data_IF_091067052727
#
_entry.id   IF_091067052727
#
_cell.length_a   1.000
_cell.length_b   1.000
_cell.length_c   1.000
_cell.angle_alpha   90.00
_cell.angle_beta   90.00
_cell.angle_gamma   90.00
#
_symmetry.space_group_name_H-M   'P 1'
#
loop_
_entity.id
_entity.type
_entity.pdbx_description
1 polymer ?
#
# COMPACT_ATOMS: atom_id res chain seq x y z
N UNK A 1 35.23 63.44 -30.42
CA UNK A 1 36.15 64.66 -29.09
C UNK A 1 35.23 63.61 -27.90
N UNK A 2 35.90 62.63 -27.20
CA UNK A 2 36.61 62.59 -25.98
C UNK A 2 35.07 62.30 -25.42
N UNK A 3 34.96 61.18 -24.21
CA UNK A 3 36.07 60.44 -23.74
C UNK A 3 34.79 58.71 -22.69
N UNK A 4 35.24 58.44 -23.26
CA UNK A 4 34.92 56.75 -22.26
C UNK A 4 36.23 56.76 -20.75
N UNK A 5 35.84 55.47 -19.96
CA UNK A 5 34.89 55.40 -18.88
C UNK A 5 34.87 55.89 -17.37
N UNK A 6 33.97 54.63 -16.63
CA UNK A 6 34.03 54.26 -15.23
C UNK A 6 33.74 53.40 -14.76
N UNK A 7 34.37 52.14 -14.52
CA UNK A 7 33.94 50.69 -13.61
C UNK A 7 34.34 51.12 -12.83
N UNK A 8 33.18 49.75 -12.23
CA UNK A 8 33.15 49.75 -10.54
C UNK A 8 32.36 50.26 -9.89
N UNK A 9 32.17 48.87 -8.90
CA UNK A 9 32.03 47.83 -8.51
C UNK A 9 30.26 47.43 -7.57
N UNK A 10 30.34 45.89 -7.44
CA UNK A 10 30.65 45.53 -6.84
C UNK A 10 29.37 45.16 -5.22
N UNK A 11 28.63 44.22 -5.65
CA UNK A 11 28.08 43.20 -4.68
C UNK A 11 26.32 43.94 -3.65
N UNK A 12 25.57 42.91 -4.09
CA UNK A 12 24.64 42.32 -3.01
C UNK A 12 23.92 43.08 -2.02
N UNK A 13 22.34 42.69 -2.26
CA UNK A 13 21.43 42.83 -1.12
C UNK A 13 20.38 42.29 -1.52
N UNK A 14 19.54 40.98 -0.40
CA UNK A 14 18.82 40.41 -0.38
C UNK A 14 17.37 41.33 -0.83
N UNK A 15 16.45 40.14 -1.06
CA UNK A 15 15.05 41.17 -1.23
C UNK A 15 14.48 40.56 0.37
N UNK A 16 14.57 41.66 0.95
CA UNK A 16 13.22 41.28 2.11
C UNK A 16 11.95 41.05 1.77
N UNK A 17 11.60 40.19 2.45
CA UNK A 17 10.52 39.32 2.79
C UNK A 17 9.43 40.36 4.02
N UNK A 18 8.29 40.76 3.80
CA UNK A 18 7.10 41.44 4.83
C UNK A 18 6.35 40.18 5.05
N UNK A 19 6.35 40.07 6.27
CA UNK A 19 4.98 39.39 7.08
C UNK A 19 4.17 40.16 7.34
N UNK A 20 3.18 39.86 6.78
CA UNK A 20 1.48 40.26 7.04
C UNK A 20 0.90 39.04 7.86
N UNK A 21 1.01 39.26 9.53
CA UNK A 21 0.25 38.75 10.86
C UNK A 21 -1.80 39.18 10.09
N UNK A 22 -1.87 37.89 9.89
CA UNK A 22 -3.79 38.10 10.33
C UNK A 22 -3.90 36.99 11.62
N UNK A 23 -3.88 37.51 12.40
CA UNK A 23 -4.19 37.50 14.13
C UNK A 23 -5.92 36.47 14.01
N UNK A 24 -6.35 35.54 14.02
CA UNK A 24 -7.32 35.08 13.84
C UNK A 24 -7.47 34.63 15.56
N UNK A 25 -8.50 35.18 16.53
CA UNK A 25 -8.38 34.91 17.35
C UNK A 25 -9.34 33.75 17.71
N UNK A 26 -9.09 32.49 18.62
CA UNK A 26 -9.84 31.73 18.89
C UNK A 26 -10.29 31.72 20.37
N UNK A 27 -11.43 31.91 21.17
CA UNK A 27 -11.61 32.18 22.42
C UNK A 27 -11.87 30.40 22.58
N UNK A 28 -10.97 30.11 24.03
CA UNK A 28 -11.59 28.64 24.38
C UNK A 28 -11.61 29.76 25.56
N UNK A 29 -12.98 29.18 26.47
CA UNK A 29 -13.09 29.70 27.68
C UNK A 29 -13.20 28.50 28.63
N UNK A 30 -11.65 28.72 29.48
CA UNK A 30 -11.48 28.16 30.91
C UNK A 30 -12.47 27.53 31.83
N UNK A 31 -12.23 25.98 32.50
CA UNK A 31 -12.58 25.97 33.54
C UNK A 31 -11.54 24.45 33.94
N UNK A 32 -10.20 24.92 34.84
CA UNK A 32 -10.24 25.09 36.40
C UNK A 32 -9.71 24.04 37.21
N UNK A 33 -9.00 23.46 37.42
CA UNK A 33 -8.37 22.63 38.47
C UNK A 33 -7.11 22.81 38.77
N UNK A 34 -5.91 22.76 40.01
CA UNK A 34 -5.07 23.47 40.34
C UNK A 34 -3.98 22.28 40.27
N UNK A 35 -2.56 22.89 39.96
CA UNK A 35 -1.01 22.60 40.15
C UNK A 35 -1.20 20.93 41.09
N UNK A 36 0.20 20.31 40.64
CA UNK A 36 1.45 19.83 41.40
C UNK A 36 2.48 19.19 40.41
N UNK A 37 3.43 19.47 40.59
CA UNK A 37 4.89 18.68 40.06
C UNK A 37 5.60 19.24 38.66
N UNK A 38 6.84 20.01 39.19
CA UNK A 38 8.10 20.07 38.07
C UNK A 38 8.36 18.63 37.63
N UNK A 39 8.85 18.67 36.27
CA UNK A 39 10.25 18.63 35.83
C UNK A 39 10.60 18.16 34.54
N UNK A 40 11.14 19.25 33.74
CA UNK A 40 11.61 18.98 32.21
C UNK A 40 12.06 17.35 31.88
N UNK A 41 11.30 17.21 31.07
CA UNK A 41 12.06 15.97 29.65
C UNK A 41 11.58 16.93 28.17
N UNK A 42 12.12 17.83 27.69
CA UNK A 42 12.26 18.08 26.32
C UNK A 42 13.14 16.68 25.74
N UNK A 43 12.25 16.37 24.46
CA UNK A 43 12.92 15.82 23.45
C UNK A 43 11.81 16.05 22.33
N UNK A 44 11.37 16.18 21.80
CA UNK A 44 12.07 16.38 20.12
C UNK A 44 10.75 15.51 19.24
N UNK A 45 9.88 16.54 18.41
CA UNK A 45 9.24 15.60 17.66
C UNK A 45 8.78 16.89 15.79
N UNK A 46 10.51 16.32 15.44
CA UNK A 46 10.45 17.41 14.24
C UNK A 46 9.27 17.36 13.09
N UNK A 47 8.87 18.25 12.70
CA UNK A 47 7.70 18.54 11.51
C UNK A 47 8.02 18.23 10.40
N UNK A 48 7.24 17.55 9.51
CA UNK A 48 7.51 17.22 7.85
C UNK A 48 6.25 17.96 7.24
N UNK A 49 6.06 18.87 7.47
CA UNK A 49 5.16 19.76 6.31
C UNK A 49 5.49 19.59 4.76
N UNK A 50 4.02 19.14 4.19
CA UNK A 50 4.25 19.09 2.94
C UNK A 50 3.98 20.18 2.16
N UNK A 51 4.62 20.92 1.72
CA UNK A 51 4.17 22.15 0.65
C UNK A 51 3.87 21.92 -1.12
N UNK A 52 2.81 21.84 -1.19
CA UNK A 52 2.27 22.04 -2.61
C UNK A 52 1.89 23.65 -2.94
N UNK A 53 2.52 23.94 -4.17
CA UNK A 53 2.47 25.14 -5.13
C UNK A 53 1.29 24.60 -6.15
N UNK A 54 -0.05 25.44 -5.77
CA UNK A 54 -0.96 25.99 -6.81
C UNK A 54 -1.04 27.27 -7.68
N UNK A 55 -0.08 27.21 -9.25
CA UNK A 55 -0.66 28.49 -9.70
C UNK A 55 -2.03 28.85 -9.56
N UNK A 56 -1.95 30.39 -9.38
CA UNK A 56 -3.09 31.12 -9.92
C UNK A 56 -3.26 31.82 -10.91
N UNK A 57 -3.92 31.82 -11.95
CA UNK A 57 -3.85 32.96 -13.09
C UNK A 57 -4.09 32.19 -14.18
N UNK A 58 -5.56 31.77 -14.99
CA UNK A 58 -5.68 31.97 -16.52
C UNK A 58 -7.25 32.19 -16.31
N UNK A 59 -7.55 33.10 -17.33
CA UNK A 59 -8.53 33.52 -17.46
C UNK A 59 -9.94 33.39 -17.49
N UNK A 60 -10.59 33.05 -17.22
CA UNK A 60 -12.21 32.25 -18.33
C UNK A 60 -12.86 33.39 -19.56
N UNK A 61 -12.83 33.06 -20.47
CA UNK A 61 -13.69 33.49 -21.56
C UNK A 61 -13.89 31.85 -22.60
N UNK A 62 -14.95 31.73 -22.16
CA UNK A 62 -15.95 31.09 -23.50
C UNK A 62 -16.72 30.06 -23.50
N UNK A 63 -18.11 30.04 -23.95
CA UNK A 63 -19.17 30.09 -23.99
C UNK A 63 -19.05 28.93 -25.21
N UNK A 64 -20.07 28.06 -25.56
CA UNK A 64 -20.97 27.31 -26.32
C UNK A 64 -20.14 25.89 -26.73
N UNK A 65 -21.08 25.10 -26.57
CA UNK A 65 -20.48 23.63 -27.04
C UNK A 65 -19.82 22.90 -28.01
N UNK A 66 -19.29 21.63 -28.15
CA UNK A 66 -18.82 20.96 -29.29
C UNK A 66 -18.18 19.38 -28.65
N UNK A 67 -19.06 18.70 -28.62
CA UNK A 67 -18.51 17.75 -29.48
C UNK A 67 -17.75 16.49 -28.81
N UNK A 68 -17.94 15.59 -29.10
CA UNK A 68 -17.42 14.33 -28.98
C UNK A 68 -15.78 14.04 -29.41
N UNK A 69 -14.85 13.98 -29.32
CA UNK A 69 -13.61 13.40 -29.57
C UNK A 69 -13.15 12.28 -28.83
N UNK A 70 -13.05 10.84 -28.69
CA UNK A 70 -12.43 9.86 -28.17
C UNK A 70 -11.34 9.98 -28.68
N UNK A 71 -10.25 10.57 -28.00
CA UNK A 71 -8.33 10.11 -28.39
C UNK A 71 -7.94 10.47 -27.97
N UNK A 72 -7.84 9.65 -26.68
CA UNK A 72 -6.80 9.59 -25.24
C UNK A 72 -5.63 8.54 -25.09
N UNK A 73 -4.78 8.19 -26.47
CA UNK A 73 -3.51 7.38 -26.01
C UNK A 73 -3.35 7.58 -24.65
N UNK A 74 -3.39 6.54 -23.82
CA UNK A 74 -3.01 6.76 -22.30
C UNK A 74 -1.17 6.12 -22.82
N UNK A 75 -0.39 6.83 -22.82
CA UNK A 75 1.06 6.70 -22.50
C UNK A 75 1.59 6.71 -21.58
N UNK A 76 2.21 5.91 -20.70
CA UNK A 76 2.74 6.29 -19.24
C UNK A 76 2.34 7.20 -18.21
N UNK A 77 2.36 6.45 -17.61
CA UNK A 77 2.72 7.08 -15.97
C UNK A 77 3.57 6.62 -14.95
N UNK A 78 5.02 6.16 -15.22
CA UNK A 78 6.14 5.69 -14.46
C UNK A 78 6.05 6.59 -13.61
N UNK A 79 5.54 6.55 -12.57
CA UNK A 79 5.70 7.27 -11.35
C UNK A 79 5.93 6.03 -10.18
N UNK A 80 6.74 5.30 -9.60
CA UNK A 80 7.10 5.30 -8.01
C UNK A 80 6.38 5.26 -7.05
N UNK A 81 5.61 4.29 -7.44
CA UNK A 81 4.82 3.42 -6.29
C UNK A 81 5.71 2.22 -5.36
N UNK A 82 6.71 3.09 -4.97
CA UNK A 82 7.78 1.81 -4.87
C UNK A 82 8.05 1.93 -3.19
N UNK A 83 6.82 2.27 -2.13
CA UNK A 83 6.81 2.33 -1.41
C UNK A 83 5.26 1.58 -0.23
N UNK A 84 4.40 1.54 -1.36
CA UNK A 84 3.20 1.12 -0.94
C UNK A 84 1.94 0.37 -1.91
N UNK A 85 2.90 -0.05 -2.67
CA UNK A 85 2.13 -1.07 -4.26
C UNK A 85 1.80 -2.20 -2.95
N UNK A 86 0.67 -2.95 -3.53
CA UNK A 86 0.22 -4.54 -3.21
C UNK A 86 1.77 -5.30 -3.72
N UNK A 87 2.11 -5.40 -4.34
CA UNK A 87 3.83 -6.01 -5.00
C UNK A 87 4.89 -5.90 -3.71
N UNK A 88 4.92 -4.59 -3.21
CA UNK A 88 6.00 -4.60 -2.15
C UNK A 88 5.65 -5.50 -1.16
N UNK A 89 4.15 -5.40 -0.96
CA UNK A 89 3.81 -5.68 0.44
C UNK A 89 3.40 -7.03 0.39
N UNK A 90 3.21 -7.66 -0.46
CA UNK A 90 3.00 -9.38 -1.21
C UNK A 90 4.62 -9.93 -1.32
N UNK A 91 5.09 -8.98 -1.44
CA UNK A 91 6.56 -9.57 -1.78
C UNK A 91 6.63 -10.07 -3.57
N UNK A 92 5.80 -9.41 -4.19
CA UNK A 92 5.74 -10.39 -5.76
C UNK A 92 6.33 -8.95 -6.69
N UNK A 93 6.83 -9.58 -7.65
CA UNK A 93 7.13 -8.77 -8.94
C UNK A 93 6.51 -8.67 -10.01
N UNK A 94 7.41 -8.29 -11.24
CA UNK A 94 6.64 -8.00 -12.03
C UNK A 94 6.71 -9.23 -12.94
N UNK A 95 5.98 -9.79 -14.00
CA UNK A 95 6.22 -10.72 -14.69
C UNK A 95 5.49 -12.30 -13.80
N UNK A 96 5.17 -12.43 -12.21
CA UNK A 96 5.06 -13.28 -11.53
C UNK A 96 3.92 -13.80 -11.92
N UNK A 97 3.47 -15.09 -11.71
CA UNK A 97 2.28 -15.48 -12.07
C UNK A 97 1.54 -16.04 -10.59
N UNK A 98 0.30 -15.46 -10.37
CA UNK A 98 -0.33 -15.53 -8.90
C UNK A 98 -1.46 -16.48 -9.62
N UNK A 99 -1.67 -17.85 -8.52
CA UNK A 99 -2.35 -18.51 -8.18
C UNK A 99 -3.57 -17.87 -7.46
N UNK A 100 -5.23 -18.53 -7.75
CA UNK A 100 -5.98 -18.11 -6.24
C UNK A 100 -6.83 -18.97 -6.63
N UNK A 101 -7.13 -19.39 -4.81
CA UNK A 101 -7.96 -20.45 -4.69
C UNK A 101 -8.87 -20.05 -3.51
N UNK A 102 -10.18 -20.59 -3.24
CA UNK A 102 -11.25 -19.94 -2.58
C UNK A 102 -12.41 -18.80 -3.23
N UNK A 103 -11.75 -18.13 -4.34
CA UNK A 103 -12.77 -17.14 -4.65
C UNK A 103 -13.73 -17.29 -4.72
N UNK A 104 -14.48 -15.99 -3.85
CA UNK A 104 -16.17 -15.99 -3.77
C UNK A 104 -16.89 -14.86 -3.65
N UNK A 105 -17.70 -14.34 -3.72
CA UNK A 105 -18.37 -12.87 -4.10
C UNK A 105 -17.69 -12.16 -3.16
N UNK A 106 -17.20 -12.48 -1.78
CA UNK A 106 -16.58 -11.55 -0.65
C UNK A 106 -15.20 -10.88 -0.67
N UNK A 107 -14.67 -11.27 -1.84
CA UNK A 107 -13.37 -11.29 -2.17
C UNK A 107 -12.99 -9.73 -2.51
N UNK A 108 -12.05 -9.04 -2.22
CA UNK A 108 -11.65 -7.73 -2.49
C UNK A 108 -10.86 -7.76 -3.70
N UNK A 109 -11.71 -7.26 -4.32
CA UNK A 109 -11.55 -6.70 -6.01
C UNK A 109 -10.40 -5.98 -6.06
N UNK A 110 -10.49 -4.72 -4.92
CA UNK A 110 -9.52 -4.22 -5.28
C UNK A 110 -7.93 -4.27 -4.39
N UNK A 111 -7.51 -5.28 -4.06
CA UNK A 111 -6.78 -6.17 -3.76
C UNK A 111 -6.34 -7.19 -5.08
N UNK A 112 -6.87 -7.55 -5.37
CA UNK A 112 -7.02 -8.09 -6.82
C UNK A 112 -6.46 -7.27 -7.70
N UNK A 113 -6.79 -6.44 -8.18
CA UNK A 113 -6.88 -5.27 -9.57
C UNK A 113 -5.36 -4.67 -8.93
N UNK A 114 -4.95 -4.62 -7.75
CA UNK A 114 -3.79 -3.43 -6.87
C UNK A 114 -2.84 -4.60 -7.53
N UNK A 115 -2.97 -5.98 -7.39
CA UNK A 115 -1.79 -7.10 -7.09
C UNK A 115 -1.93 -7.74 -8.81
N UNK A 116 -2.67 -7.56 -9.69
CA UNK A 116 -2.40 -7.74 -11.61
C UNK A 116 -1.91 -6.32 -11.52
N UNK A 117 -2.30 -5.15 -11.27
CA UNK A 117 -1.27 -4.50 -11.72
C UNK A 117 0.10 -4.38 -11.13
N UNK A 118 0.31 -5.05 -10.15
CA UNK A 118 1.65 -4.51 -9.35
C UNK A 118 2.77 -6.11 -10.24
N UNK A 119 1.88 -7.16 -10.72
CA UNK A 119 2.70 -8.26 -11.18
C UNK A 119 2.92 -8.23 -13.11
N UNK A 120 1.71 -7.48 -13.55
CA UNK A 120 1.12 -6.82 -14.63
C UNK A 120 0.38 -8.39 -15.49
N UNK A 121 0.11 -9.18 -14.64
CA UNK A 121 -0.27 -10.43 -15.29
C UNK A 121 -1.54 -10.55 -14.52
N UNK A 122 -2.51 -11.35 -15.57
CA UNK A 122 -3.64 -11.41 -14.71
C UNK A 122 -3.71 -12.76 -13.60
N UNK A 123 -4.33 -12.63 -12.52
CA UNK A 123 -4.76 -13.82 -11.10
C UNK A 123 -5.53 -15.14 -12.48
N UNK A 124 -4.93 -15.67 -11.94
CA UNK A 124 -4.90 -17.49 -12.50
C UNK A 124 -5.53 -18.21 -11.77
N UNK A 125 -7.00 -18.95 -11.87
CA UNK A 125 -7.95 -19.81 -10.84
C UNK A 125 -7.13 -20.87 -10.49
N UNK A 126 -7.88 -21.32 -9.57
CA UNK A 126 -7.58 -22.98 -9.26
C UNK A 126 -7.40 -24.00 -10.00
N UNK A 127 -8.33 -24.02 -11.33
CA UNK A 127 -7.93 -24.97 -12.25
C UNK A 127 -6.39 -24.83 -13.27
N UNK A 128 -5.53 -23.62 -12.83
CA UNK A 128 -4.73 -23.66 -13.47
C UNK A 128 -3.44 -24.71 -13.53
N UNK A 129 -3.45 -25.17 -14.61
CA UNK A 129 -2.20 -26.42 -14.86
C UNK A 129 -1.10 -26.12 -14.79
N UNK A 130 -0.36 -25.18 -15.02
CA UNK A 130 0.97 -24.75 -15.11
C UNK A 130 1.47 -24.35 -13.59
N UNK A 131 3.20 -24.03 -13.63
CA UNK A 131 3.65 -23.35 -12.81
C UNK A 131 3.68 -22.19 -12.06
N UNK A 132 3.38 -21.64 -11.00
CA UNK A 132 3.01 -20.29 -10.45
C UNK A 132 4.14 -20.00 -9.41
N UNK A 133 4.31 -18.86 -9.32
CA UNK A 133 5.58 -18.35 -8.70
C UNK A 133 5.12 -17.71 -7.63
N UNK A 134 3.45 -17.53 -7.51
CA UNK A 134 2.74 -17.36 -6.08
C UNK A 134 1.62 -18.19 -5.94
N UNK A 135 1.04 -18.19 -4.68
CA UNK A 135 -0.49 -18.42 -4.47
C UNK A 135 -0.72 -17.66 -2.91
N UNK A 136 -1.96 -17.08 -3.88
CA UNK A 136 -3.24 -16.49 -2.76
C UNK A 136 -4.32 -17.47 -2.41
N UNK A 137 -4.35 -17.73 -1.00
CA UNK A 137 -5.85 -18.61 -0.53
C UNK A 137 -6.51 -17.49 0.04
N UNK A 138 -7.72 -17.64 0.12
CA UNK A 138 -9.00 -16.79 0.48
C UNK A 138 -9.58 -18.29 1.30
N UNK A 139 -9.65 -17.69 2.85
CA UNK A 139 -9.90 -18.68 3.58
C UNK A 139 -10.88 -18.03 4.90
N UNK A 140 -12.23 -18.75 5.21
CA UNK A 140 -13.39 -18.15 5.74
C UNK A 140 -12.99 -19.46 6.62
N UNK A 141 -13.55 -19.39 7.87
CA UNK A 141 -14.34 -20.53 8.96
C UNK A 141 -15.43 -21.43 8.68
N UNK A 142 -16.28 -20.54 7.31
CA UNK A 142 -17.51 -21.51 6.71
C UNK A 142 -16.83 -22.45 5.71
N UNK A 143 -15.13 -21.96 5.16
CA UNK A 143 -14.86 -23.33 4.68
C UNK A 143 -14.32 -24.54 4.77
N UNK A 144 -14.09 -24.61 5.59
CA UNK A 144 -13.82 -25.49 6.80
C UNK A 144 -12.88 -25.57 7.82
N UNK A 145 -11.93 -26.56 8.60
CA UNK A 145 -11.26 -26.57 9.28
C UNK A 145 -9.80 -26.62 9.33
N UNK A 146 -8.91 -26.61 9.91
CA UNK A 146 -7.48 -26.40 10.11
C UNK A 146 -7.09 -27.45 9.24
N UNK A 147 -7.73 -28.75 8.73
CA UNK A 147 -7.58 -29.70 8.37
C UNK A 147 -7.77 -29.63 6.44
N UNK A 148 -8.47 -29.36 6.35
CA UNK A 148 -9.03 -28.74 5.16
C UNK A 148 -8.38 -27.65 4.40
N UNK A 149 -7.94 -26.83 5.30
CA UNK A 149 -6.78 -25.66 4.76
C UNK A 149 -5.96 -26.50 4.52
N UNK A 150 -5.47 -27.49 5.42
CA UNK A 150 -3.85 -27.88 4.96
C UNK A 150 -3.70 -28.92 3.38
N UNK A 151 -5.22 -29.52 3.45
CA UNK A 151 -5.31 -30.13 2.23
C UNK A 151 -4.97 -29.14 1.09
N UNK A 152 -5.44 -28.26 1.21
CA UNK A 152 -5.59 -26.42 -0.05
C UNK A 152 -4.17 -26.16 0.15
N UNK A 153 -3.14 -26.39 1.13
CA UNK A 153 -2.01 -25.82 1.06
C UNK A 153 -1.11 -27.03 0.51
N UNK A 154 -1.45 -27.81 0.65
CA UNK A 154 -1.02 -29.29 0.23
C UNK A 154 -0.94 -29.31 -1.81
N UNK A 155 -2.27 -28.92 -2.00
CA UNK A 155 -2.48 -28.47 -3.49
C UNK A 155 -1.99 -27.78 -3.99
N UNK A 156 -1.66 -26.30 -3.44
CA UNK A 156 -0.84 -25.11 -3.90
C UNK A 156 0.18 -25.50 -3.96
N UNK A 157 0.91 -26.46 -3.18
CA UNK A 157 2.80 -26.39 -3.19
C UNK A 157 2.72 -27.60 -4.61
N UNK A 158 2.09 -27.96 -5.38
CA UNK A 158 1.91 -29.33 -6.30
C UNK A 158 2.10 -28.42 -7.71
N UNK A 159 1.52 -26.76 -7.87
CA UNK A 159 1.63 -26.16 -8.87
C UNK A 159 2.73 -25.10 -8.34
N UNK A 160 2.76 -24.56 -7.45
CA UNK A 160 3.89 -23.48 -6.89
C UNK A 160 4.75 -24.41 -7.01
N UNK A 161 5.90 -22.61 -8.11
CA UNK A 161 7.28 -23.11 -7.63
C UNK A 161 8.16 -23.45 -6.68
N UNK A 162 9.33 -24.02 -6.40
CA UNK A 162 10.50 -24.10 -5.72
C UNK A 162 10.63 -22.89 -4.64
N UNK A 163 10.17 -22.59 -3.89
CA UNK A 163 10.43 -21.54 -2.93
C UNK A 163 9.29 -19.97 -3.20
N UNK A 164 8.20 -20.24 -3.86
CA UNK A 164 7.12 -19.58 -3.89
C UNK A 164 6.64 -19.23 -2.69
N UNK A 165 5.98 -17.76 -2.94
CA UNK A 165 4.99 -17.14 -1.93
C UNK A 165 3.40 -17.59 -1.74
N UNK A 166 3.07 -18.08 -0.57
CA UNK A 166 2.05 -18.29 -0.18
C UNK A 166 1.29 -17.70 0.47
N UNK A 167 0.32 -16.79 0.39
CA UNK A 167 -0.48 -15.97 1.43
C UNK A 167 -2.23 -16.40 1.87
N UNK A 168 -2.30 -16.80 2.43
CA UNK A 168 -3.08 -16.91 3.42
C UNK A 168 -4.11 -15.85 3.81
N UNK A 169 -5.26 -15.29 3.01
CA UNK A 169 -5.56 -14.40 3.16
C UNK A 169 -7.05 -15.06 3.98
N UNK A 170 -7.64 -14.15 5.59
CA UNK A 170 -8.41 -14.71 6.46
C UNK A 170 -9.37 -13.37 6.88
N UNK A 171 -10.50 -13.30 7.27
CA UNK A 171 -11.49 -12.29 7.44
C UNK A 171 -10.54 -11.66 9.00
N UNK A 172 -10.68 -10.35 8.83
CA UNK A 172 -10.70 -9.58 10.30
C UNK A 172 -11.16 -9.86 11.36
N UNK A 173 -10.90 -10.09 12.44
CA UNK A 173 -11.41 -10.28 13.99
C UNK A 173 -12.69 -9.42 14.05
N UNK A 174 -13.41 -10.61 14.43
CA UNK A 174 -14.91 -9.38 14.71
C UNK A 174 -15.54 -9.40 13.48
N UNK A 175 -15.49 -10.14 12.25
CA UNK A 175 -16.45 -10.33 11.02
C UNK A 175 -16.93 -11.68 10.87
N UNK A 176 -17.87 -12.39 10.43
CA UNK A 176 -18.28 -13.40 10.30
C UNK A 176 -17.28 -14.13 9.24
N UNK A 177 -17.15 -15.62 9.13
CA UNK A 177 -15.76 -16.21 8.74
C UNK A 177 -14.57 -15.78 9.22
N UNK A 178 -14.06 -15.50 10.24
CA UNK A 178 -13.14 -15.43 10.63
C UNK A 178 -12.20 -16.09 11.80
N UNK A 179 -11.72 -16.85 10.54
CA UNK A 179 -10.21 -17.91 11.57
C UNK A 179 -8.89 -17.26 12.30
N UNK A 180 -8.49 -17.69 13.38
CA UNK A 180 -7.85 -17.34 14.45
C UNK A 180 -6.29 -17.99 13.59
N UNK A 181 -5.82 -16.89 13.86
CA UNK A 181 -3.93 -17.23 13.30
C UNK A 181 -3.59 -18.44 13.76
N UNK A 182 -3.69 -18.94 15.11
CA UNK A 182 -3.44 -20.37 15.62
C UNK A 182 -4.25 -21.79 14.99
N UNK A 183 -4.96 -21.46 14.35
CA UNK A 183 -5.62 -22.44 13.22
C UNK A 183 -4.52 -22.45 11.81
N UNK A 184 -4.76 -21.05 11.38
CA UNK A 184 -3.20 -20.99 10.22
C UNK A 184 -2.38 -21.62 10.45
N UNK A 185 -1.42 -21.28 11.65
CA UNK A 185 -0.21 -22.05 11.78
C UNK A 185 -0.28 -22.87 11.94
N UNK A 186 -1.66 -24.15 12.48
CA UNK A 186 -1.51 -25.36 12.94
C UNK A 186 -1.87 -25.87 11.35
N UNK A 187 -2.71 -25.75 10.01
CA UNK A 187 -2.22 -25.95 8.82
C UNK A 187 -1.39 -25.87 8.50
N UNK A 188 -0.72 -24.96 8.32
CA UNK A 188 0.56 -24.34 7.74
C UNK A 188 1.70 -25.53 8.14
N UNK A 189 1.83 -25.88 9.64
CA UNK A 189 2.78 -26.79 9.85
C UNK A 189 2.67 -27.86 9.44
N UNK A 190 1.26 -28.80 9.71
CA UNK A 190 0.99 -29.93 8.99
C UNK A 190 1.56 -29.86 7.76
N UNK A 191 1.13 -29.10 7.02
CA UNK A 191 1.59 -28.83 5.37
C UNK A 191 3.20 -28.78 5.24
N UNK A 192 3.72 -28.63 6.14
CA UNK A 192 5.43 -28.27 6.28
C UNK A 192 5.61 -26.70 6.18
N UNK A 193 4.53 -25.74 5.92
CA UNK A 193 4.93 -24.91 6.17
C UNK A 193 5.80 -23.88 7.48
N UNK A 194 5.44 -22.81 7.69
CA UNK A 194 5.55 -21.94 8.86
C UNK A 194 4.82 -20.60 8.07
N UNK A 195 4.26 -19.78 8.67
CA UNK A 195 4.02 -18.38 9.06
C UNK A 195 4.90 -17.68 9.43
N UNK A 196 5.60 -17.09 8.50
CA UNK A 196 6.61 -15.57 9.06
C UNK A 196 6.27 -14.11 9.06
N UNK A 197 5.16 -13.88 8.78
CA UNK A 197 4.27 -12.09 9.04
C UNK A 197 2.94 -12.29 8.75
N UNK A 198 2.57 -11.70 9.39
CA UNK A 198 1.08 -11.39 8.78
C UNK A 198 1.12 -9.75 8.90
N UNK A 199 0.27 -9.74 7.69
CA UNK A 199 -0.32 -7.91 6.95
C UNK A 199 -1.74 -8.05 7.32
N UNK A 200 -1.90 -6.29 7.19
CA UNK A 200 -3.61 -5.67 6.81
C UNK A 200 -3.07 -6.32 5.79
N UNK A 201 -4.37 -6.99 4.82
CA UNK A 201 -3.61 -7.04 3.26
C UNK A 201 -5.09 -6.22 2.63
N UNK A 202 -5.75 -6.33 2.75
CA UNK A 202 -7.01 -5.37 2.72
C UNK A 202 -7.61 -4.74 3.70
N UNK A 203 -8.82 -4.03 3.60
CA UNK A 203 -9.99 -3.17 4.44
C UNK A 203 -10.36 -4.43 5.36
N UNK A 204 -10.85 -5.78 4.87
CA UNK A 204 -11.39 -6.47 5.42
C UNK A 204 -10.90 -7.57 5.88
N UNK A 205 -9.33 -8.10 5.29
CA UNK A 205 -8.93 -9.46 5.43
C UNK A 205 -7.62 -9.23 5.97
N UNK A 206 -6.78 -9.85 6.97
CA UNK A 206 -5.22 -10.20 7.36
C UNK A 206 -5.10 -11.39 6.17
N UNK A 207 -3.91 -11.25 5.91
CA UNK A 207 -2.88 -11.94 4.93
C UNK A 207 -1.20 -12.43 5.91
N UNK A 208 -1.57 -13.90 5.63
CA UNK A 208 -0.79 -14.62 6.56
C UNK A 208 0.51 -15.06 5.40
N UNK A 209 1.49 -15.01 5.62
CA UNK A 209 2.60 -15.26 4.47
C UNK A 209 3.32 -16.33 5.02
N UNK A 210 3.44 -17.61 4.15
CA UNK A 210 3.40 -19.11 4.44
C UNK A 210 4.82 -19.06 3.76
N UNK A 211 5.83 -20.21 4.38
CA UNK A 211 6.75 -19.97 3.36
C UNK A 211 7.50 -21.73 3.86
N UNK A 212 7.75 -22.63 2.69
CA UNK A 212 8.90 -24.09 3.48
C UNK A 212 9.56 -23.64 3.63
N UNK A 213 9.75 -24.58 4.42
CA UNK A 213 11.14 -24.77 5.64
C UNK A 213 12.02 -25.15 4.26
N UNK A 214 12.75 -24.17 4.04
CA UNK A 214 14.15 -24.76 3.06
C UNK A 214 14.42 -26.13 3.35
N UNK A 215 14.44 -26.56 2.33
CA UNK A 215 14.60 -28.33 2.49
C UNK A 215 16.33 -28.39 2.72
N UNK A 216 17.12 -28.27 3.50
CA UNK A 216 18.54 -28.24 3.37
C UNK A 216 19.70 -28.75 2.53
N UNK A 217 19.77 -28.26 2.00
CA UNK A 217 20.29 -28.48 0.67
C UNK A 217 22.02 -28.69 0.53
#
# INVERSE_FOLDING_TARGET
MVTLPLSCLGTGASPSWGVRSVTSAFHIAGNGVPREHLSDRAHDSVQLRRVVPVRCGEEHIFADGAEWTKERTHVAATTNAASDSAGVRFGVKQGQVIQEFGYDDDVDSDLRSALEDATGTELVDEDYDDVTDAALVWWREDDGDAHDLTDLLVDTLTTLEDGGLIWVLTPKPGRPGHVAAPEVDEAARTAGLHSTSTISAAEHWSGFRLTTRGRGR
#
